data_IF_877593574946
#
_entry.id   IF_877593574946
#
_cell.length_a   1.000
_cell.length_b   1.000
_cell.length_c   1.000
_cell.angle_alpha   90.00
_cell.angle_beta   90.00
_cell.angle_gamma   90.00
#
_symmetry.space_group_name_H-M   'P 1'
#
loop_
_entity.id
_entity.type
_entity.pdbx_description
1 polymer ?
#
# COMPACT_ATOMS: atom_id res chain seq x y z
N UNK A 1 -4.92 10.33 9.56
CA UNK A 1 -6.05 9.81 9.20
C UNK A 1 -6.66 9.21 10.28
N UNK A 2 -8.05 9.02 11.03
CA UNK A 2 -8.59 8.38 11.68
C UNK A 2 -9.55 7.01 10.95
N UNK A 3 -8.76 6.07 11.21
CA UNK A 3 -8.72 4.58 10.72
C UNK A 3 -9.28 3.62 11.93
N UNK A 4 -9.75 2.70 12.03
CA UNK A 4 -9.88 1.59 12.68
C UNK A 4 -8.76 0.10 12.83
N UNK A 5 -8.09 0.16 11.40
CA UNK A 5 -7.09 -0.50 11.02
C UNK A 5 -6.39 -0.39 11.95
N UNK A 6 -5.41 -0.80 12.27
CA UNK A 6 -4.50 -0.56 13.51
C UNK A 6 -2.79 -0.89 12.94
N UNK A 7 -2.57 -1.46 11.80
CA UNK A 7 -1.37 -1.78 11.21
C UNK A 7 -1.36 -1.08 10.26
N UNK A 8 -0.43 0.47 10.50
CA UNK A 8 -0.38 1.66 9.25
C UNK A 8 0.99 2.26 9.38
N UNK A 9 1.35 1.55 7.82
CA UNK A 9 3.01 1.72 7.58
C UNK A 9 3.11 2.46 6.85
N UNK A 10 3.89 3.59 7.11
CA UNK A 10 4.01 4.68 6.25
C UNK A 10 5.22 4.78 5.53
N UNK A 11 5.21 4.90 4.01
CA UNK A 11 6.86 5.03 3.05
C UNK A 11 5.94 5.93 2.35
N UNK A 12 7.27 5.52 0.94
CA UNK A 12 7.07 6.37 -0.39
C UNK A 12 6.81 5.42 -1.30
N UNK A 13 6.00 5.76 -2.41
CA UNK A 13 5.11 4.79 -3.64
C UNK A 13 6.53 4.67 -4.02
N UNK A 14 7.62 3.41 -4.35
CA UNK A 14 8.12 3.09 -5.42
C UNK A 14 7.88 2.69 -6.95
N UNK A 15 6.71 2.30 -6.98
CA UNK A 15 6.24 2.22 -8.05
C UNK A 15 4.97 1.67 -8.00
N UNK A 16 4.07 1.90 -9.47
CA UNK A 16 2.74 1.67 -9.95
C UNK A 16 2.56 1.10 -11.00
N UNK A 17 2.30 -0.20 -11.01
CA UNK A 17 1.94 -0.70 -12.26
C UNK A 17 0.25 -1.18 -12.56
N UNK A 18 0.31 -0.10 -13.98
CA UNK A 18 -1.33 -0.01 -14.00
C UNK A 18 -1.32 -1.21 -14.98
N UNK A 19 -2.80 -2.25 -14.79
CA UNK A 19 -3.74 -3.47 -15.18
C UNK A 19 -4.51 -2.48 -15.96
N UNK A 20 -5.36 -3.55 -16.56
CA UNK A 20 -6.61 -3.44 -16.81
C UNK A 20 -7.77 -2.66 -16.17
N UNK A 21 -8.00 -3.39 -14.40
CA UNK A 21 -8.82 -2.94 -13.78
C UNK A 21 -7.99 -2.19 -12.33
N UNK A 22 -7.29 -3.19 -12.54
CA UNK A 22 -6.32 -2.79 -11.13
C UNK A 22 -5.12 -2.56 -11.21
N UNK A 23 -4.51 -1.60 -10.18
CA UNK A 23 -3.36 -1.16 -10.11
C UNK A 23 -2.25 -2.22 -8.82
N UNK A 24 -1.04 -2.60 -9.06
CA UNK A 24 0.07 -2.96 -8.39
C UNK A 24 0.51 -1.90 -7.37
N UNK A 25 0.70 -1.39 -6.51
CA UNK A 25 1.50 -0.53 -5.96
C UNK A 25 2.40 -0.92 -4.85
N UNK A 26 3.82 -0.42 -4.71
CA UNK A 26 4.53 -0.57 -4.19
C UNK A 26 5.20 0.54 -3.51
N UNK A 27 5.24 0.50 -2.10
CA UNK A 27 5.44 1.58 -1.25
C UNK A 27 6.81 1.21 -0.49
N UNK A 28 7.68 1.79 -0.36
CA UNK A 28 8.99 1.22 0.18
C UNK A 28 8.70 1.85 1.55
N UNK A 29 9.26 0.99 2.83
CA UNK A 29 8.79 1.60 4.01
C UNK A 29 10.51 2.37 4.59
N UNK A 30 11.65 2.06 3.85
CA UNK A 30 12.89 2.63 4.45
C UNK A 30 13.78 0.55 3.93
N UNK A 31 15.09 0.94 3.54
CA UNK A 31 15.76 -0.13 2.65
C UNK A 31 15.18 -0.58 1.72
N UNK A 32 15.38 -2.00 2.08
CA UNK A 32 14.91 -3.38 1.19
C UNK A 32 13.78 -3.43 1.42
N UNK A 33 12.69 -3.28 2.58
CA UNK A 33 11.48 -3.41 2.56
C UNK A 33 10.43 -2.73 1.87
N UNK A 34 9.77 -3.41 1.31
CA UNK A 34 8.90 -2.81 0.49
C UNK A 34 7.34 -3.81 0.36
N UNK A 35 5.72 -2.67 0.95
CA UNK A 35 4.89 -3.37 0.69
C UNK A 35 4.28 -3.58 -0.26
N UNK A 36 3.61 -4.44 -0.76
CA UNK A 36 2.68 -4.26 -2.41
C UNK A 36 1.48 -4.58 -2.11
N UNK A 37 0.83 -3.55 -2.72
CA UNK A 37 -0.68 -3.84 -2.51
C UNK A 37 -1.34 -3.85 -4.03
N UNK A 38 -2.38 -3.93 -3.90
CA UNK A 38 -3.05 -4.33 -5.13
C UNK A 38 -4.71 -3.37 -5.17
N UNK A 39 -4.99 -1.98 -5.55
CA UNK A 39 -6.26 -1.45 -5.80
C UNK A 39 -6.76 -1.62 -7.21
N UNK A 40 -8.10 -0.50 -7.09
CA UNK A 40 -8.83 -0.53 -8.21
C UNK A 40 -7.55 1.16 -8.94
N UNK A 41 -7.74 0.95 -10.36
CA UNK A 41 -7.37 1.94 -11.19
C UNK A 41 -7.91 3.36 -10.57
N UNK A 42 -9.34 3.17 -10.56
CA UNK A 42 -9.79 4.77 -9.61
C UNK A 42 -9.30 4.95 -8.35
N UNK A 43 -9.16 3.86 -7.70
CA UNK A 43 -8.82 4.80 -6.13
C UNK A 43 -7.10 5.28 -6.11
N UNK A 44 -5.98 4.78 -7.13
CA UNK A 44 -4.90 5.51 -7.07
C UNK A 44 -4.93 6.51 -7.97
N UNK A 45 -6.05 7.19 -9.05
CA UNK A 45 -6.58 8.80 -9.05
C UNK A 45 -6.89 9.13 -8.28
N UNK A 46 -7.81 8.78 -7.34
CA UNK A 46 -8.39 9.56 -6.30
C UNK A 46 -7.94 9.83 -5.19
N UNK A 47 -6.63 8.90 -4.87
CA UNK A 47 -5.78 9.04 -3.78
C UNK A 47 -4.77 10.04 -4.30
N UNK A 48 -4.28 10.61 -5.89
CA UNK A 48 -3.30 11.10 -6.16
C UNK A 48 -1.74 10.53 -5.71
N UNK A 49 -1.89 8.78 -6.12
CA UNK A 49 -0.55 8.13 -5.74
C UNK A 49 0.07 8.83 -7.16
N UNK A 50 1.09 8.48 -6.66
CA UNK A 50 2.59 8.89 -7.99
C UNK A 50 4.20 8.37 -7.28
N UNK A 51 4.81 7.87 -8.28
CA UNK A 51 6.04 7.27 -7.27
C UNK A 51 6.87 8.55 -7.16
N UNK A 52 7.44 8.38 -5.73
CA UNK A 52 8.03 9.18 -5.23
C UNK A 52 7.10 10.25 -4.43
N UNK A 53 5.74 9.62 -3.89
CA UNK A 53 5.09 10.30 -2.82
C UNK A 53 5.13 9.68 -1.59
N UNK A 54 4.63 10.41 -0.47
CA UNK A 54 4.22 9.69 0.54
C UNK A 54 2.94 8.96 0.70
N UNK A 55 3.06 7.54 1.27
CA UNK A 55 1.91 6.67 1.32
C UNK A 55 1.67 6.02 2.60
N UNK A 56 0.73 5.20 2.81
CA UNK A 56 0.48 4.34 4.21
C UNK A 56 -0.22 3.22 3.24
N UNK A 57 0.26 2.16 3.80
CA UNK A 57 -0.23 1.07 3.28
C UNK A 57 -1.14 0.47 4.95
N UNK A 58 -2.26 -0.28 4.52
CA UNK A 58 -2.49 0.08 6.06
C UNK A 58 -3.74 -1.24 5.74
N UNK A 59 -3.50 -2.08 6.74
CA UNK A 59 -3.97 -3.30 6.82
C UNK A 59 -4.74 -3.88 8.29
N UNK A 60 -6.17 -4.06 7.99
CA UNK A 60 -6.81 -4.51 8.99
C UNK A 60 -6.53 -5.49 10.05
N UNK A 61 -6.38 -5.44 11.04
CA UNK A 61 -6.04 -5.90 12.08
C UNK A 61 -5.94 -7.74 11.77
N UNK A 62 -7.73 -8.10 11.80
CA UNK A 62 -8.43 -9.46 11.55
C UNK A 62 -7.85 -10.05 9.96
N UNK A 63 -7.24 -8.99 9.39
CA UNK A 63 -6.79 -9.98 7.86
C UNK A 63 -4.91 -10.14 7.99
N UNK A 64 -4.93 -9.95 8.93
CA UNK A 64 -3.01 -10.19 9.16
C UNK A 64 -3.19 -11.98 9.47
N UNK A 65 -2.49 -12.43 9.17
CA UNK A 65 -2.21 -14.20 9.30
C UNK A 65 -0.83 -14.45 10.11
N UNK A 66 -0.75 -15.12 11.00
CA UNK A 66 0.60 -14.98 12.12
C UNK A 66 0.88 -16.62 11.52
N UNK A 67 1.86 -16.67 11.38
CA UNK A 67 2.82 -18.36 11.00
C UNK A 67 4.13 -17.91 11.96
N UNK A 68 4.61 -19.22 12.50
CA UNK A 68 5.87 -19.65 13.20
C UNK A 68 6.32 -21.33 13.05
N UNK A 69 7.48 -21.49 13.13
CA UNK A 69 8.11 -22.75 12.15
C UNK A 69 8.30 -23.74 13.32
#
# INVERSE_FOLDING_TARGET
MKLSARNKLTGTVASIDKGAVNSTVQINLGGDTVVTAMITNASVADLGLEVGKTAHAIVKASDVIVGAD
#
